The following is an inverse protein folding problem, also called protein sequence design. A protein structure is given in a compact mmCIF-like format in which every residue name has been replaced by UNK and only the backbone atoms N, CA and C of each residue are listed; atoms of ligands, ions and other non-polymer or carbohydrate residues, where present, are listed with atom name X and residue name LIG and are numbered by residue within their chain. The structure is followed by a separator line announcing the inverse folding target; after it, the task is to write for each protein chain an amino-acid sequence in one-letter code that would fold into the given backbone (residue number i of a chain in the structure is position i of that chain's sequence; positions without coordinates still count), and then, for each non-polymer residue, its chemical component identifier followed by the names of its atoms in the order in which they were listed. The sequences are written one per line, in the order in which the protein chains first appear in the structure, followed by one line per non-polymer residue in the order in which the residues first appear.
data_IF_652220934263
#
_entry.id   IF_652220934263
#
_cell.length_a   1.000
_cell.length_b   1.000
_cell.length_c   1.000
_cell.angle_alpha   90.00
_cell.angle_beta   90.00
_cell.angle_gamma   90.00
#
_symmetry.space_group_name_H-M   'P 1'
#
loop_
_entity.id
_entity.type
_entity.pdbx_description
1 polymer ?
#
# COMPACT_ATOMS: atom_id res chain seq x y z
N UNK A 1 -30.58 16.55 46.98
CA UNK A 1 -30.12 15.43 46.37
C UNK A 1 -31.39 14.59 46.18
N UNK A 2 -31.73 14.66 44.71
CA UNK A 2 -32.70 13.82 44.06
C UNK A 2 -32.28 11.99 44.20
N UNK A 3 -32.74 11.30 45.17
CA UNK A 3 -32.20 10.06 44.81
C UNK A 3 -32.95 9.19 43.47
N UNK A 4 -31.62 9.00 42.65
CA UNK A 4 -32.56 8.61 41.26
C UNK A 4 -32.63 6.85 41.63
N UNK A 5 -33.76 6.34 41.78
CA UNK A 5 -34.06 4.94 41.54
C UNK A 5 -33.59 4.15 40.72
N UNK A 6 -33.13 2.80 40.99
CA UNK A 6 -32.35 1.63 39.79
C UNK A 6 -33.14 1.77 38.62
N UNK A 7 -34.36 1.82 38.89
CA UNK A 7 -35.04 2.01 37.42
C UNK A 7 -34.74 3.13 36.20
N UNK A 8 -34.32 4.77 36.97
CA UNK A 8 -34.31 5.40 35.82
C UNK A 8 -32.63 5.24 35.68
N UNK A 9 -32.04 4.75 36.11
CA UNK A 9 -30.35 4.21 36.00
C UNK A 9 -30.47 3.38 34.63
N UNK A 10 -31.68 2.72 34.67
CA UNK A 10 -31.30 1.67 33.72
C UNK A 10 -31.74 2.21 32.51
N UNK A 11 -33.45 3.10 32.35
CA UNK A 11 -33.76 3.75 31.39
C UNK A 11 -32.86 4.73 30.39
N UNK A 12 -32.26 5.44 31.16
CA UNK A 12 -30.85 6.00 30.91
C UNK A 12 -29.87 5.81 30.40
N UNK A 13 -29.39 4.66 30.61
CA UNK A 13 -28.69 3.68 29.89
C UNK A 13 -28.62 3.35 28.79
N UNK A 14 -30.07 2.87 28.28
CA UNK A 14 -30.23 2.31 27.58
C UNK A 14 -30.60 3.55 26.40
N UNK A 15 -31.34 4.52 26.76
CA UNK A 15 -31.71 5.62 25.70
C UNK A 15 -30.21 6.20 25.15
N UNK A 16 -29.42 6.11 26.18
CA UNK A 16 -28.04 6.52 25.70
C UNK A 16 -27.04 5.62 24.27
N UNK A 17 -27.58 4.38 24.39
CA UNK A 17 -26.73 3.20 23.51
C UNK A 17 -27.76 3.48 22.17
N UNK A 18 -28.84 3.32 22.41
CA UNK A 18 -30.00 3.53 21.50
C UNK A 18 -29.81 5.05 20.62
N UNK A 19 -29.29 6.45 21.20
CA UNK A 19 -28.59 7.66 20.61
C UNK A 19 -27.49 7.43 19.90
N UNK A 20 -26.33 6.72 20.62
CA UNK A 20 -25.22 6.60 19.43
C UNK A 20 -25.33 5.59 18.56
N UNK A 21 -26.13 4.43 18.78
CA UNK A 21 -27.32 3.49 17.25
C UNK A 21 -27.92 4.38 15.80
N UNK A 22 -28.35 5.77 16.14
CA UNK A 22 -28.97 6.46 15.46
C UNK A 22 -28.13 7.38 14.62
N UNK A 23 -26.86 7.70 14.53
CA UNK A 23 -26.71 9.43 13.92
C UNK A 23 -24.97 8.81 13.12
N UNK A 24 -24.61 7.61 12.83
CA UNK A 24 -23.39 7.76 11.88
C UNK A 24 -24.01 7.91 10.19
N UNK A 25 -23.53 8.92 9.87
CA UNK A 25 -23.72 8.62 8.29
C UNK A 25 -23.25 6.92 8.07
N UNK A 26 -23.97 6.57 6.93
CA UNK A 26 -23.43 5.22 6.44
C UNK A 26 -22.36 5.65 5.33
N UNK A 27 -21.01 5.55 5.58
CA UNK A 27 -19.77 6.11 4.61
C UNK A 27 -20.50 4.67 3.65
N UNK A 28 -20.86 5.16 2.63
CA UNK A 28 -20.68 4.50 1.52
C UNK A 28 -19.49 3.39 1.17
N UNK A 29 -19.64 2.37 1.50
CA UNK A 29 -18.43 1.55 0.91
C UNK A 29 -17.75 1.84 -0.11
N UNK A 30 -16.69 2.56 -0.85
CA UNK A 30 -15.90 2.71 -2.06
C UNK A 30 -16.18 1.70 -2.86
N UNK A 31 -16.87 2.29 -3.94
CA UNK A 31 -17.15 0.90 -5.04
C UNK A 31 -15.52 0.98 -5.64
N UNK A 32 -14.06 0.86 -4.93
CA UNK A 32 -12.64 -0.12 -4.58
C UNK A 32 -12.61 -0.25 -5.45
N UNK A 33 -11.72 -0.85 -6.29
CA UNK A 33 -11.40 -2.42 -7.19
C UNK A 33 -10.93 -3.31 -6.67
N UNK A 34 -11.39 -3.99 -6.35
CA UNK A 34 -11.84 -5.31 -5.95
C UNK A 34 -9.82 -6.14 -5.85
N UNK A 35 -8.79 -5.85 -5.42
CA UNK A 35 -7.85 -6.66 -4.95
C UNK A 35 -7.60 -7.58 -4.54
N UNK A 36 -6.99 -8.77 -5.41
CA UNK A 36 -6.62 -9.83 -4.98
C UNK A 36 -5.12 -10.39 -3.89
N UNK A 37 -5.51 -11.16 -2.53
CA UNK A 37 -4.46 -11.25 -1.81
C UNK A 37 -3.47 -12.15 -2.32
N UNK A 38 -2.03 -11.71 -1.79
CA UNK A 38 -1.05 -12.50 -3.11
C UNK A 38 -0.40 -12.84 -1.28
N UNK A 39 0.19 -14.23 -1.50
CA UNK A 39 0.85 -14.59 -0.53
C UNK A 39 2.23 -14.31 -0.45
N UNK A 40 3.00 -13.11 0.46
CA UNK A 40 4.13 -12.78 0.71
C UNK A 40 4.99 -13.48 1.53
N UNK A 41 6.27 -13.41 1.33
CA UNK A 41 6.91 -14.39 2.60
C UNK A 41 7.07 -13.98 3.76
N UNK A 42 6.67 -12.03 3.93
CA UNK A 42 6.90 -11.29 4.95
C UNK A 42 5.07 -11.68 5.62
N UNK A 43 4.45 -12.42 5.07
CA UNK A 43 3.02 -12.63 5.75
C UNK A 43 2.76 -13.17 6.61
N UNK A 44 2.17 -13.06 8.22
CA UNK A 44 1.35 -13.79 9.19
C UNK A 44 2.46 -13.18 10.14
N UNK A 45 2.18 -13.87 11.40
CA UNK A 45 3.19 -13.94 12.91
C UNK A 45 4.48 -14.00 12.82
N UNK A 46 4.84 -15.04 11.71
CA UNK A 46 6.26 -15.51 11.65
C UNK A 46 6.87 -15.37 10.42
N UNK A 47 5.57 -14.43 9.42
CA UNK A 47 6.77 -14.19 7.68
C UNK A 47 8.02 -12.97 8.53
N UNK A 48 8.98 -13.35 7.08
CA UNK A 48 10.15 -12.20 7.53
C UNK A 48 10.48 -11.95 5.73
N UNK A 49 11.27 -10.84 5.24
CA UNK A 49 11.72 -10.13 4.08
C UNK A 49 12.61 -11.51 3.64
N UNK A 50 12.37 -11.77 2.36
CA UNK A 50 13.51 -12.61 1.60
C UNK A 50 13.95 -11.34 1.24
N UNK A 51 15.53 -11.72 1.71
CA UNK A 51 16.49 -10.88 1.53
C UNK A 51 16.55 -10.72 -0.52
N UNK A 52 16.67 -11.57 -0.86
CA UNK A 52 17.26 -11.58 -2.67
C UNK A 52 16.11 -10.61 -2.91
N UNK A 53 14.25 -11.03 -2.56
CA UNK A 53 13.62 -10.23 -3.44
C UNK A 53 13.61 -9.11 -3.05
N UNK A 54 13.97 -8.46 -1.83
CA UNK A 54 14.47 -6.89 -1.76
C UNK A 54 15.39 -6.48 -2.08
N UNK A 55 16.55 -7.46 -2.50
CA UNK A 55 17.84 -6.93 -3.36
C UNK A 55 17.12 -6.66 -4.97
N UNK A 56 16.21 -7.67 -5.45
CA UNK A 56 15.89 -7.45 -6.52
C UNK A 56 14.98 -6.31 -6.95
N UNK A 57 13.95 -6.23 -5.77
CA UNK A 57 12.97 -5.11 -5.62
C UNK A 57 13.95 -3.27 -5.60
N UNK A 58 15.07 -3.45 -4.94
CA UNK A 58 15.88 -2.35 -4.65
C UNK A 58 15.88 -1.77 -6.51
N UNK A 59 16.71 -3.08 -7.00
CA UNK A 59 17.47 -2.75 -8.58
C UNK A 59 16.37 -2.25 -9.54
N UNK A 60 14.72 -2.79 -8.82
CA UNK A 60 13.94 -2.29 -10.06
C UNK A 60 13.55 -0.40 -9.49
N UNK A 61 13.16 -0.25 -8.08
CA UNK A 61 13.56 1.06 -7.82
C UNK A 61 14.49 1.84 -8.33
N UNK A 62 15.66 1.21 -8.59
CA UNK A 62 17.15 1.91 -8.56
C UNK A 62 17.08 2.23 -10.40
N UNK A 63 16.82 1.49 -11.21
CA UNK A 63 16.74 1.71 -12.28
C UNK A 63 15.72 1.83 -13.24
N UNK A 64 14.48 2.03 -12.67
CA UNK A 64 13.16 2.32 -13.40
C UNK A 64 12.21 3.29 -12.13
N UNK A 65 11.96 3.13 -11.36
CA UNK A 65 11.24 4.54 -10.54
C UNK A 65 12.13 5.36 -9.99
N UNK A 66 13.14 5.71 -9.64
CA UNK A 66 14.04 6.02 -9.00
C UNK A 66 13.80 7.84 -9.89
N UNK A 67 13.72 7.75 -11.32
CA UNK A 67 13.64 8.53 -12.29
C UNK A 67 12.43 9.67 -11.94
N UNK A 68 11.55 9.27 -11.16
CA UNK A 68 10.64 10.00 -10.93
C UNK A 68 9.83 9.67 -9.89
N UNK A 69 10.07 9.21 -9.03
CA UNK A 69 10.16 8.75 -7.42
C UNK A 69 10.64 9.30 -6.25
N UNK A 70 11.25 9.58 -5.19
CA UNK A 70 11.57 9.84 -4.27
C UNK A 70 11.43 8.55 -3.37
N UNK A 71 12.57 8.30 -2.19
CA UNK A 71 12.93 7.05 -1.40
C UNK A 71 13.26 8.36 -0.10
N UNK A 72 12.61 9.56 0.32
CA UNK A 72 13.17 10.46 1.07
C UNK A 72 13.56 10.11 2.82
N UNK A 73 12.76 9.22 3.05
CA UNK A 73 12.47 8.42 4.50
C UNK A 73 13.97 7.18 4.69
N UNK A 74 14.32 6.77 3.27
CA UNK A 74 15.40 5.88 3.41
C UNK A 74 16.52 6.39 3.68
N UNK A 75 17.49 5.91 4.43
CA UNK A 75 19.03 6.47 4.26
C UNK A 75 19.75 5.13 3.70
N UNK A 76 20.81 5.51 3.12
CA UNK A 76 21.59 4.49 2.61
C UNK A 76 22.07 3.64 3.33
N UNK A 77 22.32 3.36 4.65
CA UNK A 77 22.93 3.09 5.91
C UNK A 77 21.47 1.69 6.05
N UNK A 78 20.51 2.06 5.60
CA UNK A 78 19.11 1.17 5.84
C UNK A 78 19.29 -0.11 4.49
N UNK A 79 20.12 -0.11 3.78
CA UNK A 79 20.25 -1.11 2.84
C UNK A 79 21.34 -2.34 3.65
N UNK A 80 21.85 -1.88 4.29
CA UNK A 80 22.95 -2.91 4.79
C UNK A 80 22.52 -3.69 5.93
N UNK A 81 21.64 -2.95 6.85
CA UNK A 81 20.89 -3.19 7.93
C UNK A 81 20.28 -4.71 7.79
N UNK A 82 20.42 -5.87 8.69
CA UNK A 82 19.71 -6.68 9.08
C UNK A 82 18.29 -6.67 8.78
N UNK A 83 17.27 -7.76 8.42
CA UNK A 83 15.81 -7.67 7.90
C UNK A 83 15.97 -6.71 6.64
N UNK A 84 16.77 -6.58 5.96
CA UNK A 84 16.50 -5.34 4.68
C UNK A 84 17.22 -6.58 3.66
N UNK A 85 17.56 -4.98 2.49
CA UNK A 85 18.33 -6.25 1.55
C UNK A 85 19.41 -6.36 1.37
N UNK A 86 20.27 -6.58 2.82
CA UNK A 86 21.44 -6.41 3.44
C UNK A 86 22.68 -6.90 2.53
N UNK A 87 22.56 -5.57 1.36
CA UNK A 87 23.78 -5.47 0.86
C UNK A 87 25.29 -5.08 1.38
N UNK A 88 26.42 -5.24 0.50
CA UNK A 88 27.81 -5.03 1.05
C UNK A 88 28.09 -4.18 1.32
N UNK A 89 28.29 -3.52 2.72
CA UNK A 89 28.17 -2.11 2.83
C UNK A 89 29.16 -1.20 2.42
N UNK A 90 30.74 -1.40 1.38
CA UNK A 90 31.63 -0.93 0.47
C UNK A 90 30.79 -1.10 -0.89
N UNK A 91 29.61 -1.72 -1.04
CA UNK A 91 28.44 -1.46 -2.49
C UNK A 91 28.25 -0.52 -2.47
N UNK A 92 27.31 -0.62 -1.08
CA UNK A 92 26.23 0.52 -0.93
C UNK A 92 26.90 2.40 -0.33
N UNK A 93 28.03 1.94 0.19
CA UNK A 93 28.97 3.46 0.17
C UNK A 93 28.98 3.67 -1.12
N UNK A 94 29.65 3.18 -1.58
CA UNK A 94 30.37 3.03 -3.32
C UNK A 94 28.99 3.73 -4.02
N UNK A 95 27.81 3.06 -4.22
CA UNK A 95 26.34 3.64 -4.29
C UNK A 95 26.23 5.33 -3.56
N UNK A 96 26.08 5.57 -2.85
CA UNK A 96 25.82 6.46 -1.65
C UNK A 96 26.44 7.82 -2.74
N UNK A 97 28.01 7.39 -3.31
CA UNK A 97 28.59 8.37 -3.28
C UNK A 97 28.29 9.16 -4.84
N UNK A 98 27.89 8.12 -5.62
CA UNK A 98 26.85 8.68 -6.78
C UNK A 98 26.22 9.40 -6.55
N UNK A 99 25.56 10.06 -5.48
CA UNK A 99 24.44 10.62 -5.51
C UNK A 99 25.10 12.03 -5.04
N UNK A 100 23.96 13.07 -5.03
CA UNK A 100 24.98 14.88 -4.76
C UNK A 100 24.22 15.18 -3.51
N UNK A 101 23.98 15.56 -2.36
CA UNK A 101 23.48 16.35 -1.42
C UNK A 101 23.91 17.70 -0.99
N UNK A 102 23.05 18.26 -0.82
CA UNK A 102 23.01 19.37 -0.17
C UNK A 102 23.92 19.78 1.33
N UNK A 103 24.69 20.81 1.56
CA UNK A 103 25.00 20.89 2.71
C UNK A 103 25.26 22.27 2.85
N UNK A 104 25.69 22.32 4.49
CA UNK A 104 25.84 23.83 4.30
C UNK A 104 27.55 23.87 4.93
N UNK A 105 28.09 25.03 3.78
CA UNK A 105 29.70 25.03 4.46
C UNK A 105 29.46 25.72 5.92
N UNK A 106 30.94 25.99 6.45
CA UNK A 106 31.49 26.99 7.46
C UNK A 106 30.80 28.51 7.82
N UNK A 107 30.65 28.67 6.35
CA UNK A 107 29.91 30.17 6.28
C UNK A 107 28.34 30.24 6.04
N UNK A 108 27.72 28.88 6.04
CA UNK A 108 26.38 28.69 5.82
C UNK A 108 25.64 28.87 4.43
N UNK A 109 26.51 28.24 3.43
CA UNK A 109 26.24 28.55 2.15
C UNK A 109 25.90 27.13 1.74
N UNK A 110 25.35 27.01 0.90
CA UNK A 110 25.08 25.55 0.26
C UNK A 110 25.68 25.17 -0.71
N UNK A 111 26.71 24.10 -0.16
CA UNK A 111 27.32 23.15 -1.32
C UNK A 111 26.56 21.80 -1.34
N UNK A 112 27.66 21.63 -2.31
CA UNK A 112 27.11 19.68 -3.33
C UNK A 112 28.26 19.12 -2.50
N UNK A 113 27.96 17.71 -2.19
CA UNK A 113 28.93 16.87 -1.73
C UNK A 113 28.38 15.13 -2.45
N UNK A 114 29.50 14.12 -2.51
CA UNK A 114 28.67 12.89 -2.73
C UNK A 114 28.38 12.57 -0.85
N UNK A 115 26.82 11.55 -1.12
CA UNK A 115 25.96 11.37 -0.27
C UNK A 115 27.00 10.21 0.16
N UNK A 116 26.89 10.03 1.48
CA UNK A 116 27.43 9.12 2.87
C UNK A 116 26.15 8.06 3.50
N UNK A 117 26.38 7.12 4.00
CA UNK A 117 26.01 6.26 4.86
C UNK A 117 24.71 6.08 5.18
N UNK A 118 25.27 7.35 6.33
CA UNK A 118 23.99 8.53 7.08
C UNK A 118 22.84 9.73 6.16
N UNK A 119 23.66 9.54 5.17
CA UNK A 119 22.15 10.49 4.08
C UNK A 119 21.31 9.61 3.72
N UNK A 120 19.95 10.23 3.35
CA UNK A 120 19.13 9.76 2.54
C UNK A 120 19.12 9.90 1.39
N UNK A 121 18.10 8.66 0.83
CA UNK A 121 18.27 9.30 -0.94
C UNK A 121 17.49 11.02 -1.11
N UNK A 122 18.24 11.11 -1.77
CA UNK A 122 17.33 12.32 -2.43
C UNK A 122 16.63 12.55 -3.57
N UNK A 123 15.64 13.40 -3.26
CA UNK A 123 14.20 13.67 -4.13
C UNK A 123 15.01 13.62 -6.15
N UNK A 124 14.69 13.58 -6.96
CA UNK A 124 14.35 13.81 -8.09
C UNK A 124 14.15 15.24 -8.52
N UNK A 125 13.18 15.96 -7.65
CA UNK A 125 12.75 16.88 -8.02
C UNK A 125 13.57 17.80 -6.90
N UNK A 126 13.68 19.13 -7.00
CA UNK A 126 13.76 20.10 -6.32
C UNK A 126 12.68 20.55 -5.23
N UNK A 127 11.56 20.66 -5.61
CA UNK A 127 9.96 21.02 -5.43
C UNK A 127 9.15 20.65 -6.34
N UNK A 128 8.17 20.29 -5.79
CA UNK A 128 6.62 19.94 -6.27
C UNK A 128 5.73 21.12 -7.61
N UNK A 129 6.04 21.84 -7.58
CA UNK A 129 6.09 22.68 -9.06
C UNK A 129 6.73 22.40 -9.73
N UNK A 130 8.23 21.77 -10.12
CA UNK A 130 9.27 21.17 -10.86
C UNK A 130 8.47 19.75 -11.36
N UNK A 131 8.37 19.23 -10.12
CA UNK A 131 7.57 17.52 -10.79
C UNK A 131 6.78 18.02 -11.61
N UNK A 132 5.68 18.97 -11.28
CA UNK A 132 4.25 19.02 -11.75
C UNK A 132 4.37 19.70 -13.18
N UNK A 133 4.78 20.62 -13.28
CA UNK A 133 5.60 21.42 -14.67
C UNK A 133 6.30 19.89 -15.44
N UNK A 134 7.28 18.98 -15.14
CA UNK A 134 7.51 17.68 -16.11
C UNK A 134 6.51 16.96 -16.18
N UNK A 135 5.24 16.26 -15.43
CA UNK A 135 4.59 15.33 -15.60
C UNK A 135 2.78 15.89 -15.68
N UNK A 136 2.97 16.67 -16.57
CA UNK A 136 1.49 17.70 -16.88
C UNK A 136 0.81 17.46 -15.51
N UNK A 137 1.12 17.77 -14.69
CA UNK A 137 0.33 18.37 -13.58
C UNK A 137 0.46 17.54 -12.21
N UNK A 138 0.60 16.40 -12.91
CA UNK A 138 0.43 15.38 -11.99
C UNK A 138 2.18 15.57 -10.76
N UNK A 139 2.19 15.13 -9.72
CA UNK A 139 3.02 14.68 -8.68
C UNK A 139 3.59 13.28 -8.17
N UNK A 140 4.54 12.46 -9.03
CA UNK A 140 5.17 11.68 -8.65
C UNK A 140 4.97 11.36 -6.51
N UNK A 141 4.44 10.64 -6.12
CA UNK A 141 4.57 10.30 -5.05
C UNK A 141 6.01 9.70 -4.23
N UNK A 142 6.41 10.34 -3.09
CA UNK A 142 7.51 9.51 -2.45
C UNK A 142 7.03 8.26 -2.34
N UNK A 143 8.18 7.24 -2.39
CA UNK A 143 8.06 5.61 -2.52
C UNK A 143 7.98 4.91 -0.78
N UNK A 144 9.03 6.01 0.20
CA UNK A 144 9.36 5.69 1.06
C UNK A 144 7.70 4.92 2.02
N UNK A 145 6.75 5.27 1.97
CA UNK A 145 5.92 4.89 2.79
C UNK A 145 4.60 4.40 2.15
N UNK A 146 4.52 4.43 0.56
CA UNK A 146 3.73 4.12 0.05
C UNK A 146 2.34 2.81 0.03
N UNK A 147 3.45 2.05 0.79
CA UNK A 147 2.56 1.05 1.21
C UNK A 147 1.63 0.59 2.29
N UNK A 148 2.30 1.94 3.31
CA UNK A 148 1.27 2.49 4.10
C UNK A 148 -0.06 3.23 3.46
N UNK A 149 0.64 3.91 2.65
CA UNK A 149 -0.04 5.17 2.65
C UNK A 149 -1.28 4.65 1.74
N UNK A 150 -1.60 3.89 0.76
CA UNK A 150 -2.24 3.09 0.20
C UNK A 150 -2.29 1.48 0.66
N UNK A 151 -3.53 1.11 0.30
CA UNK A 151 -4.05 -0.37 0.91
C UNK A 151 -5.20 -0.72 0.04
N UNK A 152 -5.68 -1.63 0.14
CA UNK A 152 -7.06 -2.31 -0.22
C UNK A 152 -7.90 -1.55 0.76
N UNK A 153 -9.26 -1.04 -0.03
CA UNK A 153 -10.16 -0.76 0.99
C UNK A 153 -11.11 -1.61 1.11
N UNK A 154 -11.92 -1.48 2.72
CA UNK A 154 -12.61 -1.99 3.10
C UNK A 154 -13.89 -2.12 2.38
N UNK A 155 -14.21 -3.52 1.43
CA UNK A 155 -15.54 -3.32 0.70
C UNK A 155 -16.51 -4.18 1.40
N UNK A 156 -16.77 -4.61 2.58
CA UNK A 156 -17.50 -5.44 3.30
C UNK A 156 -18.75 -5.19 3.91
N UNK A 157 -19.26 -4.84 4.62
CA UNK A 157 -20.23 -4.29 5.62
C UNK A 157 -19.82 -4.28 6.83
N UNK A 158 -20.17 -2.74 7.09
CA UNK A 158 -19.59 -2.04 8.26
C UNK A 158 -19.37 -2.89 9.55
N UNK A 159 -20.70 -3.27 9.73
CA UNK A 159 -20.46 -3.95 10.84
C UNK A 159 -19.88 -5.26 10.99
N UNK A 160 -19.31 -5.89 9.80
CA UNK A 160 -18.00 -7.01 10.13
C UNK A 160 -17.22 -6.50 9.81
N UNK A 161 -17.02 -5.18 9.78
CA UNK A 161 -15.64 -4.47 9.83
C UNK A 161 -14.44 -4.67 10.91
N UNK A 162 -14.86 -4.78 12.23
CA UNK A 162 -13.90 -5.14 13.35
C UNK A 162 -13.95 -6.16 13.49
N UNK A 163 -14.83 -7.14 12.90
CA UNK A 163 -14.57 -8.28 12.99
C UNK A 163 -13.20 -8.85 11.86
N UNK A 164 -13.28 -8.11 10.76
CA UNK A 164 -12.08 -8.45 9.94
C UNK A 164 -10.67 -7.67 10.33
N UNK A 165 -10.87 -6.91 11.17
CA UNK A 165 -9.85 -6.39 11.78
C UNK A 165 -8.97 -6.80 12.77
N UNK A 166 -9.96 -7.53 13.43
CA UNK A 166 -9.37 -9.04 14.32
C UNK A 166 -8.97 -9.66 14.35
N UNK A 167 -9.46 -10.21 13.17
CA UNK A 167 -8.80 -11.14 11.96
C UNK A 167 -7.41 -10.81 11.59
N UNK A 168 -7.23 -9.60 10.98
CA UNK A 168 -6.16 -9.30 10.73
C UNK A 168 -4.89 -8.68 11.61
N UNK A 169 -5.40 -8.70 12.69
CA UNK A 169 -3.99 -8.06 14.08
C UNK A 169 -3.93 -9.80 14.12
N UNK A 170 -4.62 -11.04 14.81
CA UNK A 170 -4.71 -12.29 14.97
C UNK A 170 -3.60 -13.17 14.12
N UNK A 171 -4.04 -12.85 12.82
CA UNK A 171 -3.23 -13.34 11.29
C UNK A 171 -1.91 -12.93 11.22
N UNK A 172 -2.58 -11.77 11.90
CA UNK A 172 -0.29 -10.71 11.43
C UNK A 172 -0.75 -10.16 9.61
N UNK A 173 -2.13 -9.94 9.51
CA UNK A 173 -1.78 -9.57 7.96
C UNK A 173 -1.77 -7.78 7.92
N UNK A 174 -1.03 -7.53 7.18
CA UNK A 174 -0.56 -6.17 6.90
C UNK A 174 -0.55 -5.66 5.42
N UNK A 175 -0.29 -7.07 4.78
CA UNK A 175 0.14 -6.80 2.95
C UNK A 175 -1.13 -6.02 2.51
N UNK A 176 -2.21 -5.59 2.44
CA UNK A 176 -3.01 -4.79 1.53
C UNK A 176 -2.58 -3.79 0.60
N UNK A 177 -1.27 -2.89 1.51
CA UNK A 177 -0.39 -2.19 0.97
C UNK A 177 0.94 -2.77 -0.58
N UNK A 178 0.92 -3.73 -0.16
CA UNK A 178 1.67 -4.40 -1.27
C UNK A 178 1.27 -4.98 -2.04
N UNK A 179 -0.23 -5.79 -1.88
CA UNK A 179 -1.07 -6.41 -2.55
C UNK A 179 -1.56 -5.36 -3.73
N UNK A 180 -1.78 -3.73 -3.53
CA UNK A 180 -2.37 -2.36 -4.25
C UNK A 180 -1.19 -2.68 -5.04
N UNK A 181 -0.17 -2.39 -4.44
CA UNK A 181 1.48 -1.86 -5.27
C UNK A 181 1.08 -3.37 -6.71
N UNK A 182 1.50 -4.78 -5.95
CA UNK A 182 1.70 -5.79 -7.35
C UNK A 182 0.35 -5.77 -8.04
N UNK A 183 -0.84 -5.40 -7.60
CA UNK A 183 -1.79 -4.92 -8.40
C UNK A 183 -2.08 -3.96 -9.46
N UNK A 184 -1.33 -2.91 -8.77
CA UNK A 184 -1.46 -1.63 -9.90
C UNK A 184 -0.50 -1.66 -10.61
N UNK A 185 0.97 -2.07 -10.78
CA UNK A 185 1.94 -2.51 -11.58
C UNK A 185 1.84 -3.50 -12.56
N UNK A 186 0.79 -4.33 -12.58
CA UNK A 186 0.36 -5.22 -13.18
C UNK A 186 -1.66 -5.47 -13.45
N UNK A 187 -1.81 -4.19 -13.52
CA UNK A 187 -3.18 -3.73 -13.79
C UNK A 187 -3.17 -3.11 -14.80
N UNK A 188 -2.04 -2.55 -15.24
CA UNK A 188 -2.02 -1.54 -16.72
C UNK A 188 -2.83 -2.48 -17.81
N UNK A 189 -3.73 -1.73 -18.87
CA UNK A 189 -4.28 -2.43 -20.34
C UNK A 189 -4.00 -1.44 -21.20
N UNK A 190 -3.25 -1.58 -22.61
CA UNK A 190 -4.20 -0.81 -23.45
C UNK A 190 -5.41 -0.06 -23.94
N UNK A 191 -6.31 -0.71 -23.36
CA UNK A 191 -7.34 0.25 -23.50
C UNK A 191 -8.53 0.06 -22.26
N UNK A 192 -8.99 0.74 -22.09
CA UNK A 192 -10.75 1.21 -21.37
C UNK A 192 -11.57 -0.14 -21.74
N UNK A 193 -12.29 -1.09 -21.23
CA UNK A 193 -13.31 -1.99 -21.23
C UNK A 193 -14.06 -1.26 -22.54
N UNK A 194 -14.46 -2.26 -23.18
CA UNK A 194 -15.18 -2.05 -24.56
C UNK A 194 -17.04 -2.21 -23.93
N UNK A 195 -18.22 -0.83 -24.76
CA UNK A 195 -19.23 -1.40 -24.48
C UNK A 195 -20.01 -0.90 -25.54
N UNK A 196 -20.99 -1.73 -25.96
CA UNK A 196 -21.91 -1.31 -26.66
C UNK A 196 -23.40 -0.61 -25.99
N UNK A 197 -24.21 0.22 -26.88
CA UNK A 197 -25.14 0.73 -26.54
C UNK A 197 -26.32 0.37 -27.15
N UNK A 198 -27.36 -0.17 -26.56
CA UNK A 198 -28.33 -0.34 -27.06
C UNK A 198 -29.32 0.35 -27.36
N UNK A 199 -30.85 -0.27 -28.14
CA UNK A 199 -31.42 1.34 -28.98
C UNK A 199 -32.34 1.52 -27.36
N UNK A 200 -32.00 0.52 -26.09
CA UNK A 200 -32.95 1.29 -25.11
C UNK A 200 -31.92 2.14 -24.11
N UNK A 201 -30.79 2.37 -24.86
CA UNK A 201 -29.49 2.97 -23.79
C UNK A 201 -28.73 2.13 -22.90
N UNK A 202 -28.70 1.20 -22.91
CA UNK A 202 -28.25 0.40 -21.78
C UNK A 202 -26.85 -0.06 -22.54
N UNK A 203 -25.81 0.04 -21.55
CA UNK A 203 -24.59 -0.61 -22.20
C UNK A 203 -24.03 -1.75 -21.71
N UNK A 204 -23.73 -2.48 -22.84
CA UNK A 204 -23.00 -3.94 -22.26
C UNK A 204 -21.68 -3.87 -22.75
N UNK A 205 -20.68 -4.99 -21.73
CA UNK A 205 -19.89 -5.22 -22.23
C UNK A 205 -19.61 -5.89 -23.61
N UNK A 206 -18.04 -5.77 -24.28
CA UNK A 206 -17.84 -6.30 -25.51
C UNK A 206 -16.80 -7.21 -25.34
N UNK A 207 -16.46 -8.13 -25.39
CA UNK A 207 -14.87 -8.93 -25.88
C UNK A 207 -14.00 -8.08 -26.70
N UNK A 208 -13.26 -7.90 -26.74
CA UNK A 208 -12.07 -6.91 -27.31
C UNK A 208 -11.93 -7.73 -28.82
N UNK A 209 -12.03 -8.92 -29.13
CA UNK A 209 -11.95 -10.21 -30.18
C UNK A 209 -13.12 -9.98 -30.66
N UNK A 210 -14.12 -9.34 -30.46
CA UNK A 210 -15.38 -9.00 -31.20
C UNK A 210 -15.29 -7.95 -31.77
N UNK A 211 -14.45 -6.69 -31.85
CA UNK A 211 -14.52 -5.77 -32.32
C UNK A 211 -14.27 -5.68 -33.69
N UNK A 212 -14.63 -5.29 -34.59
CA UNK A 212 -13.97 -4.73 -35.24
C UNK A 212 -13.31 -2.95 -35.69
N UNK A 213 -12.69 -3.47 -36.62
CA UNK A 213 -11.62 -2.10 -36.61
C UNK A 213 -12.57 -1.15 -37.03
N UNK A 214 -12.51 0.25 -36.66
CA UNK A 214 -13.54 0.93 -37.03
C UNK A 214 -15.16 0.90 -37.01
N UNK A 215 -14.96 0.51 -35.64
CA UNK A 215 -16.88 -0.08 -35.35
C UNK A 215 -16.90 1.26 -34.47
N UNK A 216 -17.69 2.26 -34.58
CA UNK A 216 -18.24 3.62 -34.20
C UNK A 216 -19.18 3.70 -32.97
N UNK A 217 -19.85 2.12 -33.39
CA UNK A 217 -20.82 1.77 -31.92
C UNK A 217 -20.22 1.49 -30.59
N UNK A 218 -19.06 0.98 -30.59
CA UNK A 218 -17.73 0.44 -29.43
C UNK A 218 -18.08 1.96 -28.85
N UNK A 219 -18.10 2.16 -27.36
CA UNK A 219 -17.72 2.46 -26.86
C UNK A 219 -16.64 2.19 -25.48
N UNK A 220 -15.57 3.23 -25.25
CA UNK A 220 -14.77 2.88 -24.31
C UNK A 220 -14.92 3.51 -22.93
N UNK A 221 -15.28 2.83 -21.86
CA UNK A 221 -15.64 3.51 -20.47
C UNK A 221 -14.75 3.29 -19.48
N UNK A 222 -14.30 4.08 -18.58
CA UNK A 222 -13.39 3.58 -17.43
C UNK A 222 -15.04 3.65 -16.30
N UNK A 223 -15.37 4.33 -16.71
CA UNK A 223 -16.78 3.70 -15.33
C UNK A 223 -18.16 3.86 -16.03
N UNK A 224 -19.30 3.30 -15.50
CA UNK A 224 -20.85 3.24 -16.20
C UNK A 224 -21.48 3.66 -14.74
N UNK A 225 -22.51 5.02 -15.10
CA UNK A 225 -23.39 5.28 -14.07
C UNK A 225 -24.40 4.59 -14.89
N UNK A 226 -25.21 3.77 -13.92
CA UNK A 226 -26.29 3.18 -14.27
C UNK A 226 -27.38 3.64 -14.07
N UNK A 227 -28.39 4.22 -14.06
CA UNK A 227 -29.42 5.30 -13.20
C UNK A 227 -31.02 4.68 -14.03
N UNK A 228 -31.96 4.17 -12.74
CA UNK A 228 -33.09 2.96 -13.39
C UNK A 228 -33.85 4.58 -14.05
N UNK A 229 -33.97 3.80 -15.00
CA UNK A 229 -35.43 4.39 -16.04
C UNK A 229 -34.94 5.53 -16.80
N UNK A 230 -33.26 6.01 -17.37
CA UNK A 230 -32.44 6.55 -17.69
C UNK A 230 -31.15 5.61 -18.50
N UNK A 231 -30.63 6.26 -19.78
CA UNK A 231 -29.84 5.86 -20.40
C UNK A 231 -28.89 5.69 -19.53
N UNK A 232 -27.37 4.35 -19.83
CA UNK A 232 -26.73 4.66 -19.00
C UNK A 232 -25.11 5.34 -19.25
N UNK A 233 -24.73 5.73 -18.40
CA UNK A 233 -24.01 7.30 -19.28
C UNK A 233 -22.33 6.40 -18.76
N UNK A 234 -22.01 6.49 -19.42
CA UNK A 234 -20.20 6.13 -20.06
C UNK A 234 -19.11 7.71 -19.53
N UNK A 235 -17.96 7.25 -18.68
CA UNK A 235 -17.27 8.05 -18.46
C UNK A 235 -16.00 7.79 -19.43
N UNK A 236 -15.79 8.27 -20.32
CA UNK A 236 -14.41 8.26 -21.43
C UNK A 236 -13.16 7.92 -20.30
N UNK A 237 -11.83 7.75 -20.89
CA UNK A 237 -10.79 8.00 -20.52
C UNK A 237 -10.46 9.70 -20.46
N UNK A 238 -9.91 10.39 -20.09
CA UNK A 238 -9.39 11.69 -20.00
C UNK A 238 -8.13 11.36 -20.89
N UNK A 239 -7.82 12.45 -21.80
CA UNK A 239 -6.35 13.01 -22.32
C UNK A 239 -5.26 12.58 -21.53
N UNK A 240 -3.69 11.53 -22.25
CA UNK A 240 -3.36 11.74 -21.45
C UNK A 240 -3.24 10.51 -20.21
N UNK A 241 -4.34 10.41 -19.92
CA UNK A 241 -4.18 9.01 -18.84
C UNK A 241 -4.27 7.60 -19.14
N UNK A 242 -3.61 6.97 -18.32
CA UNK A 242 -3.86 5.34 -18.38
C UNK A 242 -4.65 4.80 -18.21
N UNK A 243 -5.31 3.80 -18.66
CA UNK A 243 -6.16 2.69 -17.34
C UNK A 243 -5.23 1.66 -17.02
N UNK A 244 -5.99 1.69 -15.56
CA UNK A 244 -5.82 1.15 -14.76
C UNK A 244 -6.55 0.27 -13.96
N UNK A 245 -6.48 -1.01 -14.03
CA UNK A 245 -7.67 -2.16 -13.18
C UNK A 245 -7.64 -1.68 -11.77
N UNK A 246 -6.50 -1.41 -11.06
CA UNK A 246 -6.21 -1.56 -9.44
C UNK A 246 -6.83 -0.36 -9.32
N UNK A 247 -6.13 0.82 -9.72
CA UNK A 247 -6.62 1.82 -9.28
C UNK A 247 -7.95 2.61 -9.41
N UNK A 248 -7.97 3.51 -8.27
CA UNK A 248 -9.56 4.48 -7.75
C UNK A 248 -10.12 4.78 -9.20
N UNK A 249 -11.34 4.51 -10.04
CA UNK A 249 -11.70 5.04 -11.26
C UNK A 249 -10.68 5.27 -12.25
N UNK A 250 -10.47 3.78 -12.35
CA UNK A 250 -9.45 3.27 -13.46
C UNK A 250 -8.70 4.30 -14.29
N UNK A 251 -8.37 5.24 -14.05
CA UNK A 251 -7.35 6.46 -14.73
C UNK A 251 -6.27 6.86 -13.96
N UNK A 252 -4.89 6.81 -14.30
CA UNK A 252 -3.88 6.85 -13.82
C UNK A 252 -2.85 7.96 -14.94
N UNK A 253 -2.49 9.29 -14.20
CA UNK A 253 -1.53 9.68 -14.90
C UNK A 253 0.19 8.66 -15.35
N UNK A 254 0.40 8.07 -14.67
CA UNK A 254 1.61 7.19 -14.65
C UNK A 254 1.12 6.27 -15.95
N UNK A 255 2.25 6.64 -16.98
CA UNK A 255 2.09 5.19 -17.93
C UNK A 255 2.86 4.31 -17.06
N UNK A 256 2.77 2.67 -18.30
CA UNK A 256 3.10 1.63 -17.59
C UNK A 256 4.92 2.01 -17.11
N UNK A 257 4.88 1.54 -15.89
CA UNK A 257 6.87 1.90 -15.69
C UNK A 257 7.50 0.74 -16.52
N UNK A 258 6.67 -0.32 -15.88
CA UNK A 258 7.51 -1.96 -16.07
C UNK A 258 6.92 -2.80 -17.01
N UNK A 259 7.86 -3.35 -18.02
CA UNK A 259 7.71 -4.33 -19.36
C UNK A 259 9.00 -5.32 -19.58
N UNK A 260 8.34 -6.79 -19.40
CA UNK A 260 9.30 -7.81 -19.57
C UNK A 260 10.41 -7.44 -20.25
N UNK A 261 11.91 -8.05 -19.68
CA UNK A 261 13.13 -8.13 -19.90
C UNK A 261 13.71 -6.60 -19.65
N UNK A 262 12.94 -5.39 -19.32
CA UNK A 262 13.49 -4.06 -19.22
C UNK A 262 14.63 -4.45 -17.69
N UNK A 263 14.73 -5.20 -17.02
CA UNK A 263 15.76 -5.75 -15.53
C UNK A 263 16.45 -6.58 -16.02
N UNK A 264 17.45 -6.37 -16.30
CA UNK A 264 18.64 -8.10 -16.05
C UNK A 264 18.94 -8.49 -14.69
N UNK A 265 17.98 -9.76 -14.04
CA UNK A 265 18.53 -10.19 -12.88
C UNK A 265 19.80 -11.38 -12.87
N UNK A 266 21.07 -10.80 -12.11
CA UNK A 266 21.95 -11.64 -12.22
C UNK A 266 21.57 -13.25 -11.05
N UNK A 267 20.76 -13.38 -10.81
CA UNK A 267 20.41 -14.46 -10.07
C UNK A 267 19.41 -15.57 -10.76
N UNK A 268 19.16 -15.18 -12.25
CA UNK A 268 18.30 -16.09 -13.08
C UNK A 268 17.05 -16.00 -12.76
N UNK A 269 16.15 -15.38 -11.97
CA UNK A 269 14.85 -14.85 -12.05
C UNK A 269 14.04 -14.39 -13.17
N UNK A 270 13.19 -15.08 -13.70
CA UNK A 270 12.52 -14.70 -14.50
C UNK A 270 11.92 -13.44 -14.97
N UNK A 271 12.06 -12.47 -15.63
CA UNK A 271 12.22 -11.14 -16.07
C UNK A 271 11.06 -10.51 -17.04
N UNK A 272 9.65 -11.22 -16.17
CA UNK A 272 8.48 -10.79 -16.22
C UNK A 272 7.91 -9.69 -15.43
N UNK A 273 6.91 -8.91 -15.58
CA UNK A 273 6.09 -7.83 -15.34
C UNK A 273 5.38 -8.36 -13.62
N UNK A 274 5.10 -9.38 -13.58
CA UNK A 274 4.80 -9.82 -12.72
C UNK A 274 5.84 -10.03 -11.57
N UNK A 275 6.96 -10.82 -11.90
CA UNK A 275 7.83 -11.04 -10.80
C UNK A 275 8.80 -9.43 -10.26
N UNK A 276 8.51 -8.77 -11.36
CA UNK A 276 9.16 -6.85 -11.19
C UNK A 276 8.05 -6.39 -10.27
N UNK A 277 7.06 -6.81 -10.54
CA UNK A 277 5.88 -5.99 -9.74
C UNK A 277 5.97 -6.67 -8.24
N UNK A 278 6.41 -7.82 -8.29
CA UNK A 278 6.28 -8.36 -6.65
C UNK A 278 7.06 -7.94 -5.96
N UNK A 279 8.90 -7.97 -6.35
CA UNK A 279 9.80 -7.50 -5.49
C UNK A 279 9.60 -6.02 -5.82
N UNK A 280 9.14 -5.54 -6.84
CA UNK A 280 8.96 -3.71 -6.27
C UNK A 280 7.84 -3.78 -5.09
N UNK A 281 7.46 -4.43 -4.98
CA UNK A 281 6.40 -4.13 -3.75
C UNK A 281 6.65 -4.56 -2.76
N UNK A 282 7.54 -5.79 -2.73
CA UNK A 282 7.65 -6.60 -1.58
C UNK A 282 8.94 -4.99 -0.92
N UNK A 283 10.11 -5.05 -1.79
CA UNK A 283 10.77 -3.53 -1.14
C UNK A 283 10.01 -2.66 -1.14
N UNK A 284 9.25 -1.77 -1.79
CA UNK A 284 8.20 -1.05 -1.03
C UNK A 284 7.65 -1.57 0.35
N UNK A 285 6.87 -2.63 0.54
CA UNK A 285 7.08 -2.72 2.33
C UNK A 285 7.67 -2.79 2.91
N UNK A 286 9.01 -3.23 2.55
CA UNK A 286 10.19 -3.25 3.77
C UNK A 286 10.56 -1.93 3.58
N UNK A 287 10.33 -0.48 2.86
CA UNK A 287 11.06 0.38 3.39
C UNK A 287 9.81 1.30 3.85
N UNK A 288 8.71 1.46 3.63
CA UNK A 288 7.65 1.48 4.44
C UNK A 288 7.47 0.89 6.33
N UNK A 289 8.22 0.43 6.72
CA UNK A 289 8.49 -0.60 7.59
C UNK A 289 10.09 -1.34 7.84
N UNK A 290 11.12 -1.03 7.74
CA UNK A 290 12.47 -1.79 7.78
C UNK A 290 12.48 -2.43 8.86
N UNK A 291 11.59 -1.77 10.23
CA UNK A 291 12.20 -2.64 11.65
C UNK A 291 10.68 -3.37 11.65
N UNK A 292 10.28 -4.19 10.55
CA UNK A 292 9.16 -5.13 10.92
C UNK A 292 9.53 -6.56 11.60
N UNK A 293 10.84 -7.31 10.68
CA UNK A 293 11.04 -8.32 10.97
C UNK A 293 11.39 -8.23 12.65
N UNK A 294 12.22 -7.39 12.92
CA UNK A 294 13.31 -7.01 14.47
C UNK A 294 11.57 -6.66 15.58
N UNK A 295 10.56 -5.84 15.03
CA UNK A 295 9.32 -5.97 15.66
C UNK A 295 8.26 -7.06 16.06
N UNK A 296 8.35 -8.24 14.97
CA UNK A 296 7.84 -9.26 15.39
C UNK A 296 8.99 -10.01 16.02
N UNK A 297 9.95 -10.64 15.77
CA UNK A 297 10.76 -11.13 16.93
C UNK A 297 10.63 -10.64 18.49
N UNK A 298 11.03 -9.46 18.90
CA UNK A 298 10.19 -8.78 19.60
C UNK A 298 9.20 -9.18 20.16
N UNK A 299 8.03 -8.63 19.39
CA UNK A 299 6.57 -9.28 20.07
C UNK A 299 6.45 -10.40 20.48
N UNK A 300 6.86 -11.54 19.99
CA UNK A 300 6.85 -12.97 20.65
C UNK A 300 7.71 -13.02 21.86
N UNK A 301 8.74 -12.26 22.21
CA UNK A 301 9.72 -12.22 23.39
C UNK A 301 8.61 -11.85 24.38
N UNK A 302 8.29 -10.38 23.83
CA UNK A 302 7.16 -9.77 25.07
C UNK A 302 5.97 -10.94 25.51
N UNK A 303 5.63 -11.50 24.31
CA UNK A 303 3.93 -11.88 24.62
C UNK A 303 4.75 -13.73 25.55
N UNK A 304 5.64 -14.35 25.28
CA UNK A 304 6.24 -15.49 25.77
C UNK A 304 7.05 -15.04 27.38
N UNK A 305 6.94 -13.65 27.87
CA UNK A 305 7.48 -13.02 29.15
C UNK A 305 6.39 -12.50 29.93
N UNK A 306 5.08 -12.01 29.22
CA UNK A 306 3.77 -11.98 29.76
C UNK A 306 2.98 -12.91 29.87
N UNK A 307 3.09 -14.27 29.28
CA UNK A 307 2.37 -15.50 29.67
C UNK A 307 3.05 -16.19 30.84
N UNK A 308 4.38 -16.13 30.86
CA UNK A 308 5.36 -16.98 32.17
C UNK A 308 4.92 -15.89 33.26
N UNK A 309 4.86 -14.82 33.27
CA UNK A 309 4.71 -13.69 34.05
C UNK A 309 3.58 -13.90 35.04
N UNK A 310 2.19 -13.54 33.37
CA UNK A 310 0.77 -14.11 34.52
C UNK A 310 0.31 -15.77 34.99
N UNK A 311 1.24 -16.33 34.36
CA UNK A 311 0.97 -17.91 34.92
C UNK A 311 1.76 -17.94 36.82
N UNK A 312 3.00 -17.13 36.72
CA UNK A 312 3.45 -16.84 37.84
C UNK A 312 2.59 -16.04 39.20
N UNK A 313 2.01 -14.77 38.41
CA UNK A 313 0.97 -14.27 39.18
C UNK A 313 -0.06 -14.50 39.97
N UNK A 314 -0.25 -15.24 38.71
CA UNK A 314 -2.09 -16.46 39.08
C UNK A 314 -1.34 -17.47 40.29
N UNK A 315 -0.52 -18.11 39.82
CA UNK A 315 -0.14 -19.14 40.75
C UNK A 315 0.46 -18.83 42.46
N UNK A 316 1.21 -17.52 42.56
CA UNK A 316 1.03 -16.05 43.55
C UNK A 316 0.04 -16.03 44.44
N UNK A 317 -0.98 -15.62 43.71
CA UNK A 317 -2.17 -15.38 43.69
C UNK A 317 -3.10 -16.43 44.84
N UNK A 318 -2.64 -17.64 43.79
CA UNK A 318 -3.48 -18.72 44.54
C UNK A 318 -2.92 -19.19 45.91
N UNK A 319 -2.08 -19.17 46.03
CA UNK A 319 -1.25 -19.38 47.51
C UNK A 319 -1.47 -18.42 48.23
N UNK A 320 -1.44 -17.28 47.92
CA UNK A 320 -1.47 -16.05 49.38
C UNK A 320 -3.16 -16.42 49.42
N UNK A 321 -4.30 -16.55 49.12
CA UNK A 321 -5.38 -16.18 48.93
C UNK A 321 -6.00 -17.42 49.84
N UNK A 322 -5.23 -18.79 49.79
CA UNK A 322 -5.89 -19.70 49.87
C UNK A 322 -5.90 -20.14 51.40
N UNK A 323 -5.07 -19.23 52.32
CA UNK A 323 -5.32 -18.90 53.71
C UNK A 323 -6.50 -17.86 54.36
N UNK A 324 -7.57 -17.53 53.01
CA UNK A 324 -7.98 -16.00 53.22
C UNK A 324 -9.59 -16.92 52.99
N UNK A 325 -9.97 -17.73 52.53
CA UNK A 325 -10.91 -18.26 52.67
C UNK A 325 -11.51 -19.99 53.19
#
# INVERSE_FOLDING_TARGET
MIKMTRTTRITLAGALILALAGGLPAMAAGDGPEIAKKKWSFSGPGGHFDKNQLQRGFQIYKEVCSACHGLKRIAFRNLVQPGGPEFPEDGVRSLAATYKVDELDANGKVVQRPARLSDRFPSPYKNEAEARSIHNGAYPPDLSLIAKARGVEYTGPIWYHPVSMLKDVVTGYQEGGADYLYALLTGYRDNAPAYRRDPAGKLSEVAEASIQRGDKTVLRCVAIEKVAGKPDVCTPMADGMNYNMAYAGHQIGMAPPISAGQVKYEDGTQTTVSNYAADAAAFFAWAADPTHDQRKRMGWQVMLYLLVTSILLFVAKKRLWREVH
#
